data_IF_650068388471
#
_entry.id   IF_650068388471
#
_cell.length_a   1.000
_cell.length_b   1.000
_cell.length_c   1.000
_cell.angle_alpha   90.00
_cell.angle_beta   90.00
_cell.angle_gamma   90.00
#
_symmetry.space_group_name_H-M   'P 1'
#
loop_
_entity.id
_entity.type
_entity.pdbx_description
1 polymer ?
#
# COMPACT_ATOMS: atom_id res chain seq x y z
N UNK A 1 -22.71 -26.83 -45.39
CA UNK A 1 -23.96 -26.06 -44.13
C UNK A 1 -22.49 -25.26 -43.64
N UNK A 2 -22.44 -24.11 -43.93
CA UNK A 2 -21.15 -23.03 -43.39
C UNK A 2 -21.91 -22.33 -42.58
N UNK A 3 -21.69 -22.56 -41.00
CA UNK A 3 -22.09 -22.14 -39.91
C UNK A 3 -21.80 -20.45 -39.85
N UNK A 4 -22.49 -19.45 -40.08
CA UNK A 4 -22.02 -18.49 -39.95
C UNK A 4 -22.34 -18.16 -38.69
N UNK A 5 -21.01 -18.11 -37.79
CA UNK A 5 -20.61 -17.36 -36.67
C UNK A 5 -21.02 -16.18 -36.62
N UNK A 6 -22.01 -15.91 -35.55
CA UNK A 6 -22.48 -14.73 -35.01
C UNK A 6 -21.44 -13.19 -35.19
N UNK A 7 -22.17 -12.20 -35.19
CA UNK A 7 -21.06 -10.60 -34.95
C UNK A 7 -20.72 -10.66 -33.80
N UNK A 8 -21.65 -11.31 -32.72
CA UNK A 8 -22.01 -11.32 -31.04
C UNK A 8 -20.62 -12.49 -30.86
N UNK A 9 -20.57 -13.53 -31.57
CA UNK A 9 -20.02 -14.83 -30.71
C UNK A 9 -18.26 -14.25 -31.54
N UNK A 10 -18.20 -13.04 -32.85
CA UNK A 10 -16.65 -12.87 -32.68
C UNK A 10 -16.53 -11.75 -32.02
N UNK A 11 -17.30 -11.36 -30.93
CA UNK A 11 -16.71 -10.00 -30.51
C UNK A 11 -16.55 -10.27 -28.93
N UNK A 12 -16.98 -11.27 -28.26
CA UNK A 12 -16.73 -12.27 -27.30
C UNK A 12 -15.64 -12.93 -27.13
N UNK A 13 -15.61 -13.50 -28.76
CA UNK A 13 -14.06 -14.07 -29.13
C UNK A 13 -12.92 -13.23 -28.92
N UNK A 14 -13.17 -12.48 -29.56
CA UNK A 14 -12.07 -11.56 -28.87
C UNK A 14 -11.56 -10.79 -27.82
N UNK A 15 -12.74 -10.63 -27.07
CA UNK A 15 -12.45 -9.89 -25.56
C UNK A 15 -11.72 -10.82 -25.06
N UNK A 16 -12.33 -12.24 -24.98
CA UNK A 16 -11.54 -13.43 -24.38
C UNK A 16 -9.65 -13.64 -24.54
N UNK A 17 -9.77 -13.16 -25.75
CA UNK A 17 -8.60 -13.33 -26.73
C UNK A 17 -7.28 -12.60 -26.22
N UNK A 18 -8.03 -11.19 -26.09
CA UNK A 18 -7.64 -10.20 -25.17
C UNK A 18 -7.08 -10.04 -24.14
N UNK A 19 -8.13 -11.11 -23.34
CA UNK A 19 -7.59 -10.98 -21.73
C UNK A 19 -6.70 -11.81 -21.75
N UNK A 20 -6.67 -13.42 -22.44
CA UNK A 20 -5.54 -14.08 -22.38
C UNK A 20 -4.19 -13.40 -22.60
N UNK A 21 -3.99 -12.46 -23.43
CA UNK A 21 -2.95 -11.89 -24.11
C UNK A 21 -2.38 -11.22 -22.78
N UNK A 22 -3.32 -10.12 -22.16
CA UNK A 22 -2.90 -9.43 -21.16
C UNK A 22 -2.75 -10.53 -19.41
N UNK A 23 -3.20 -11.12 -19.26
CA UNK A 23 -2.71 -12.14 -18.27
C UNK A 23 -1.37 -12.58 -18.59
N UNK A 24 -0.99 -13.34 -19.78
CA UNK A 24 0.38 -13.75 -20.11
C UNK A 24 1.25 -12.57 -20.33
N UNK A 25 0.84 -11.04 -20.74
CA UNK A 25 1.81 -10.18 -20.09
C UNK A 25 1.94 -9.71 -18.47
N UNK A 26 0.89 -9.95 -18.17
CA UNK A 26 0.60 -10.00 -16.69
C UNK A 26 1.83 -10.40 -16.13
N UNK A 27 1.56 -12.44 -16.46
CA UNK A 27 2.27 -12.69 -15.96
C UNK A 27 4.10 -12.65 -15.76
N UNK A 28 4.20 -12.24 -17.33
CA UNK A 28 5.94 -12.50 -17.28
C UNK A 28 6.40 -11.39 -16.60
N UNK A 29 5.44 -9.65 -15.98
CA UNK A 29 5.96 -8.62 -15.66
C UNK A 29 5.82 -8.63 -14.09
N UNK A 30 4.63 -9.64 -13.68
CA UNK A 30 4.58 -9.70 -12.08
C UNK A 30 4.83 -10.78 -11.80
N UNK A 31 5.75 -11.66 -11.94
CA UNK A 31 6.07 -12.87 -11.39
C UNK A 31 4.78 -13.81 -10.97
N UNK A 32 3.77 -14.24 -11.41
CA UNK A 32 2.70 -14.97 -10.62
C UNK A 32 2.43 -16.28 -11.71
N UNK A 33 1.93 -17.26 -11.60
CA UNK A 33 2.32 -18.53 -12.77
C UNK A 33 0.39 -18.91 -12.48
N UNK A 34 -0.30 -19.41 -13.01
CA UNK A 34 -1.39 -19.71 -13.87
C UNK A 34 -2.29 -20.86 -12.51
N UNK A 35 -1.00 -21.74 -11.96
CA UNK A 35 -1.37 -22.63 -11.08
C UNK A 35 -1.62 -21.97 -9.93
N UNK A 36 -1.35 -20.78 -9.27
CA UNK A 36 -1.75 -19.74 -8.32
C UNK A 36 -3.39 -19.29 -8.17
N UNK A 37 -3.78 -20.14 -9.18
CA UNK A 37 -5.36 -19.43 -9.23
C UNK A 37 -6.02 -21.07 -9.95
N UNK A 38 -5.37 -22.59 -9.64
CA UNK A 38 -5.58 -24.02 -10.00
C UNK A 38 -5.78 -24.09 -11.19
N UNK A 39 -4.98 -23.49 -12.29
CA UNK A 39 -4.69 -23.42 -13.61
C UNK A 39 -3.60 -24.02 -14.00
N UNK A 40 -3.48 -24.82 -15.36
CA UNK A 40 -2.31 -24.86 -16.18
C UNK A 40 -1.32 -23.92 -16.86
N UNK A 41 -2.70 -23.11 -17.73
CA UNK A 41 -2.58 -22.04 -19.08
C UNK A 41 -3.20 -21.02 -18.43
N UNK A 42 -2.70 -19.95 -19.54
CA UNK A 42 -3.49 -18.72 -19.92
C UNK A 42 -4.45 -18.87 -20.63
N UNK A 43 -5.80 -19.39 -20.40
CA UNK A 43 -6.77 -19.51 -21.50
C UNK A 43 -8.23 -19.04 -20.81
N UNK A 44 -8.99 -19.52 -21.39
CA UNK A 44 -10.44 -19.03 -20.61
C UNK A 44 -11.12 -19.65 -19.54
N UNK A 45 -10.27 -20.88 -19.24
CA UNK A 45 -10.16 -21.53 -17.81
C UNK A 45 -9.65 -20.76 -16.47
N UNK A 46 -8.72 -20.41 -17.01
CA UNK A 46 -7.99 -19.12 -16.09
C UNK A 46 -9.07 -17.84 -15.72
N UNK A 47 -9.31 -17.93 -16.88
CA UNK A 47 -10.19 -15.80 -16.55
C UNK A 47 -11.28 -16.56 -15.89
N UNK A 48 -12.24 -17.56 -15.99
CA UNK A 48 -12.87 -17.61 -15.29
C UNK A 48 -12.81 -18.36 -13.46
N UNK A 49 -11.43 -18.77 -13.52
CA UNK A 49 -10.99 -18.79 -12.34
C UNK A 49 -10.30 -18.03 -11.34
N UNK A 50 -10.03 -17.31 -12.11
CA UNK A 50 -9.66 -15.51 -11.66
C UNK A 50 -10.61 -14.53 -11.25
N UNK A 51 -11.95 -14.80 -12.14
CA UNK A 51 -13.25 -13.81 -11.45
C UNK A 51 -13.68 -14.50 -10.27
N UNK A 52 -14.05 -15.72 -10.32
CA UNK A 52 -14.23 -16.73 -9.18
C UNK A 52 -13.75 -16.07 -8.20
N UNK A 53 -12.49 -15.88 -7.92
CA UNK A 53 -10.82 -15.91 -6.94
C UNK A 53 -11.58 -14.33 -6.97
N UNK A 54 -11.60 -13.19 -7.80
CA UNK A 54 -11.47 -11.84 -7.27
C UNK A 54 -13.44 -11.36 -6.59
N UNK A 55 -14.16 -12.42 -6.91
CA UNK A 55 -15.37 -12.34 -6.32
C UNK A 55 -15.15 -12.33 -5.34
N UNK A 56 -14.40 -13.28 -4.69
CA UNK A 56 -14.43 -13.73 -3.35
C UNK A 56 -13.39 -13.22 -2.23
N UNK A 57 -12.64 -12.47 -3.04
CA UNK A 57 -11.93 -10.96 -2.61
C UNK A 57 -12.30 -9.68 -2.63
N UNK A 58 -13.57 -9.62 -2.91
CA UNK A 58 -14.16 -8.22 -2.94
C UNK A 58 -13.53 -7.08 -3.98
N UNK A 59 -13.23 -7.87 -5.08
CA UNK A 59 -12.57 -7.00 -6.17
C UNK A 59 -13.26 -7.31 -7.59
N UNK A 60 -13.32 -6.11 -8.24
CA UNK A 60 -13.55 -6.59 -9.63
C UNK A 60 -13.70 -7.99 -10.41
N UNK A 61 -14.67 -8.56 -10.79
CA UNK A 61 -14.48 -10.07 -11.10
C UNK A 61 -14.43 -9.73 -12.88
N UNK A 62 -13.15 -9.13 -13.18
CA UNK A 62 -13.21 -8.99 -14.68
C UNK A 62 -12.09 -10.22 -15.44
N UNK A 63 -11.46 -10.83 -14.44
CA UNK A 63 -10.92 -11.72 -14.98
C UNK A 63 -9.24 -11.89 -15.15
N UNK A 64 -8.64 -10.53 -14.81
CA UNK A 64 -7.47 -10.17 -15.14
C UNK A 64 -6.69 -10.42 -13.85
N UNK A 65 -5.32 -10.67 -14.41
CA UNK A 65 -4.54 -10.67 -12.81
C UNK A 65 -3.99 -9.55 -13.08
N UNK A 66 -4.22 -8.45 -12.68
CA UNK A 66 -4.13 -7.08 -12.69
C UNK A 66 -3.54 -6.71 -11.00
N UNK A 67 -2.28 -5.75 -11.11
CA UNK A 67 -1.56 -5.89 -9.66
C UNK A 67 -2.60 -5.17 -8.45
N UNK A 68 -4.10 -5.14 -8.52
CA UNK A 68 -4.97 -5.10 -7.14
C UNK A 68 -5.04 -6.89 -7.05
N UNK A 69 -5.11 -7.31 -7.79
CA UNK A 69 -5.26 -9.30 -8.12
C UNK A 69 -4.18 -9.73 -7.53
N UNK A 70 -2.91 -9.58 -8.39
CA UNK A 70 -1.47 -9.61 -7.50
C UNK A 70 -1.26 -9.35 -6.12
N UNK A 71 -1.64 -8.13 -6.10
CA UNK A 71 -1.09 -8.26 -4.32
C UNK A 71 -1.65 -8.60 -3.46
N UNK A 72 -3.05 -9.49 -3.74
CA UNK A 72 -4.05 -9.99 -2.91
C UNK A 72 -3.53 -11.62 -3.12
N UNK A 73 -3.34 -12.30 -4.03
CA UNK A 73 -3.36 -13.35 -4.02
C UNK A 73 -1.48 -13.63 -3.81
N UNK A 74 -0.57 -12.64 -4.02
CA UNK A 74 0.71 -12.36 -2.79
C UNK A 74 0.27 -12.91 -2.02
N UNK A 75 0.31 -12.06 -1.24
CA UNK A 75 -0.59 -12.27 0.55
C UNK A 75 -1.56 -13.22 0.95
N UNK A 76 -2.64 -14.41 0.01
CA UNK A 76 -2.74 -15.31 0.46
C UNK A 76 -1.48 -16.64 -0.08
N UNK A 77 -0.75 -16.53 -0.76
CA UNK A 77 0.41 -17.09 -0.84
C UNK A 77 1.19 -16.84 0.61
N UNK A 78 1.92 -15.89 0.31
CA UNK A 78 2.62 -15.76 1.63
C UNK A 78 2.31 -16.51 3.28
N UNK A 79 0.70 -15.94 3.30
CA UNK A 79 0.08 -16.44 4.37
C UNK A 79 0.27 -18.10 4.51
N UNK A 80 -0.03 -18.86 3.29
CA UNK A 80 0.10 -20.52 2.87
C UNK A 80 1.13 -21.24 3.19
N UNK A 81 2.44 -20.37 2.92
CA UNK A 81 3.61 -20.79 3.34
C UNK A 81 4.27 -21.30 4.51
N UNK A 82 4.42 -22.63 4.79
CA UNK A 82 4.46 -22.79 6.21
C UNK A 82 5.80 -22.67 7.00
N UNK A 83 6.80 -21.79 5.92
CA UNK A 83 8.49 -21.52 6.11
C UNK A 83 8.43 -20.00 6.50
N UNK A 84 7.75 -19.44 5.78
CA UNK A 84 8.02 -18.00 5.79
C UNK A 84 7.37 -16.94 6.96
N UNK A 85 8.32 -16.86 8.23
CA UNK A 85 8.07 -16.27 9.02
C UNK A 85 8.52 -14.66 8.76
N UNK A 86 8.02 -13.49 8.99
CA UNK A 86 8.50 -12.40 9.03
C UNK A 86 9.60 -12.44 10.01
N UNK A 87 10.40 -11.71 9.00
CA UNK A 87 11.74 -11.64 9.07
C UNK A 87 11.56 -10.42 10.86
N UNK A 88 12.16 -11.09 11.78
CA UNK A 88 11.89 -10.39 13.36
C UNK A 88 12.24 -9.32 13.34
N UNK A 89 11.31 -8.21 13.92
CA UNK A 89 11.74 -6.55 14.16
C UNK A 89 13.43 -6.05 13.67
N UNK A 90 13.54 -5.49 12.41
CA UNK A 90 15.11 -5.02 12.82
C UNK A 90 15.71 -4.50 14.19
N UNK A 91 14.87 -4.14 15.10
CA UNK A 91 15.25 -3.55 16.58
C UNK A 91 15.41 -5.15 17.31
N UNK A 92 14.73 -6.35 16.89
CA UNK A 92 14.72 -7.11 18.05
C UNK A 92 15.44 -8.34 17.34
N UNK A 93 16.87 -8.08 16.75
CA UNK A 93 17.85 -9.13 16.17
C UNK A 93 18.76 -9.04 17.00
N UNK A 94 18.75 -8.96 18.22
CA UNK A 94 20.29 -8.96 18.97
C UNK A 94 21.34 -8.68 18.33
N UNK A 95 22.34 -9.26 18.40
CA UNK A 95 23.81 -8.74 17.54
C UNK A 95 23.52 -8.27 16.10
N UNK A 96 22.71 -8.65 15.48
CA UNK A 96 22.23 -8.16 13.97
C UNK A 96 21.24 -7.02 14.45
N UNK A 97 21.09 -6.16 15.07
CA UNK A 97 19.49 -5.40 15.32
C UNK A 97 20.18 -3.58 14.76
N UNK A 98 19.41 -3.32 13.99
CA UNK A 98 19.64 -1.88 14.01
C UNK A 98 19.38 -0.70 15.03
N UNK A 99 20.82 -0.26 15.35
CA UNK A 99 20.46 0.86 16.11
C UNK A 99 19.44 1.88 16.15
N UNK A 100 18.87 2.24 17.55
CA UNK A 100 17.55 3.18 17.50
C UNK A 100 18.26 4.21 16.43
N UNK A 101 17.36 4.78 16.00
CA UNK A 101 16.97 6.19 14.68
C UNK A 101 16.14 6.30 15.15
N UNK A 102 16.06 7.91 15.19
CA UNK A 102 15.24 9.03 15.18
C UNK A 102 14.77 10.51 14.49
N UNK A 103 14.99 10.09 13.20
CA UNK A 103 15.22 10.61 12.18
C UNK A 103 14.93 10.09 10.67
N UNK A 104 14.04 10.85 9.87
CA UNK A 104 13.90 10.73 8.50
C UNK A 104 14.85 11.71 7.69
N UNK A 105 14.77 11.48 6.47
CA UNK A 105 15.77 12.35 5.35
C UNK A 105 14.40 12.82 4.57
N UNK A 106 14.76 14.24 4.41
CA UNK A 106 14.61 15.23 3.02
C UNK A 106 15.49 15.59 2.52
N UNK A 107 15.83 15.59 1.11
CA UNK A 107 16.97 16.37 0.50
C UNK A 107 18.40 16.13 1.04
N UNK A 108 18.84 15.04 1.34
CA UNK A 108 19.88 14.52 2.28
C UNK A 108 20.04 15.37 3.55
N UNK A 109 18.99 16.23 4.41
CA UNK A 109 18.98 16.59 5.84
C UNK A 109 17.75 15.69 6.29
N UNK A 110 18.96 15.50 7.58
CA UNK A 110 17.84 14.24 8.56
C UNK A 110 17.02 15.76 9.27
N UNK A 111 16.17 15.37 9.39
CA UNK A 111 15.06 16.01 10.09
C UNK A 111 14.55 14.71 11.17
N UNK A 112 14.62 15.21 12.45
CA UNK A 112 13.99 14.91 13.65
C UNK A 112 12.81 13.77 14.07
N UNK A 113 12.29 12.81 14.32
CA UNK A 113 11.40 12.40 14.69
C UNK A 113 11.03 11.66 16.06
N UNK A 114 10.35 12.08 17.07
CA UNK A 114 9.99 11.44 18.15
C UNK A 114 9.33 9.67 17.73
N UNK A 115 10.27 9.49 17.38
CA UNK A 115 10.22 7.61 17.21
C UNK A 115 11.67 7.05 17.05
N UNK A 116 11.71 5.77 18.03
CA UNK A 116 13.15 5.38 17.72
C UNK A 116 13.32 4.31 16.60
N UNK A 117 12.44 4.00 16.36
CA UNK A 117 12.19 2.76 15.73
C UNK A 117 12.49 3.16 14.10
N UNK A 118 13.48 3.77 13.43
CA UNK A 118 13.24 4.49 12.04
C UNK A 118 14.36 3.62 11.68
N UNK A 119 14.27 2.86 10.10
CA UNK A 119 15.46 2.52 9.34
C UNK A 119 14.89 2.77 7.84
N UNK A 120 16.29 3.22 7.26
CA UNK A 120 16.62 3.83 6.30
C UNK A 120 16.49 3.32 5.14
N UNK A 121 16.17 3.43 4.17
CA UNK A 121 16.75 2.81 2.57
C UNK A 121 18.48 2.30 2.37
N UNK A 122 19.10 3.11 3.09
CA UNK A 122 20.91 2.91 3.02
C UNK A 122 21.12 1.91 4.06
N UNK A 123 20.54 1.40 5.25
CA UNK A 123 20.32 0.54 6.23
C UNK A 123 20.54 -0.46 5.99
N UNK A 124 21.68 -1.84 6.44
CA UNK A 124 21.62 -3.47 6.49
C UNK A 124 20.25 -3.92 6.12
N UNK A 125 19.24 -3.44 7.20
CA UNK A 125 17.76 -3.74 6.88
C UNK A 125 16.79 -3.16 6.81
N UNK A 126 17.04 -2.05 6.02
CA UNK A 126 16.21 -1.26 5.02
C UNK A 126 15.64 -1.61 3.70
N UNK A 127 14.65 -1.32 3.30
CA UNK A 127 14.23 -1.48 2.12
C UNK A 127 14.56 -0.05 1.37
N UNK A 128 14.28 -0.88 -0.11
CA UNK A 128 14.47 0.87 -1.02
C UNK A 128 13.83 0.80 -2.39
N UNK A 129 13.64 2.06 -2.94
CA UNK A 129 13.03 1.94 -4.06
C UNK A 129 13.72 1.78 -5.87
N UNK A 130 13.12 1.02 -6.33
CA UNK A 130 14.16 0.59 -7.53
C UNK A 130 14.02 2.16 -8.13
N UNK A 131 15.41 2.61 -9.38
CA UNK A 131 15.58 3.49 -10.20
C UNK A 131 14.10 3.17 -11.20
N UNK A 132 13.95 4.13 -11.64
CA UNK A 132 12.68 4.27 -12.43
C UNK A 132 11.18 4.15 -11.86
N UNK A 133 11.36 3.80 -10.79
CA UNK A 133 9.92 3.80 -9.98
C UNK A 133 9.03 4.64 -9.29
N UNK A 134 10.19 5.64 -9.29
CA UNK A 134 9.83 7.00 -9.01
C UNK A 134 10.31 8.21 -10.15
N UNK A 135 9.61 10.19 -9.32
CA UNK A 135 10.64 10.84 -10.33
C UNK A 135 11.83 11.41 -8.97
N UNK A 136 13.05 11.24 -10.18
CA UNK A 136 14.11 11.46 -9.35
C UNK A 136 13.96 12.94 -9.10
N UNK A 137 14.57 13.36 -8.33
CA UNK A 137 14.57 14.74 -7.82
C UNK A 137 15.99 15.49 -7.11
N UNK A 138 16.86 14.36 -7.26
CA UNK A 138 18.54 14.51 -7.18
C UNK A 138 19.21 15.65 -7.73
N UNK A 139 19.83 16.46 -6.75
CA UNK A 139 20.70 18.04 -7.24
C UNK A 139 19.59 18.77 -7.87
N UNK A 140 18.17 18.82 -7.93
CA UNK A 140 16.81 19.75 -8.02
C UNK A 140 17.22 20.56 -6.88
N UNK A 141 15.88 21.73 -7.15
CA UNK A 141 15.68 22.35 -5.99
C UNK A 141 14.75 21.59 -5.57
N UNK A 142 14.86 21.80 -3.71
CA UNK A 142 14.02 21.35 -2.46
C UNK A 142 12.62 21.29 -2.70
N UNK A 143 12.21 20.33 -3.02
CA UNK A 143 10.76 19.84 -3.15
C UNK A 143 9.68 20.13 -2.41
N UNK A 144 8.29 20.85 -2.30
CA UNK A 144 7.83 21.01 -1.43
C UNK A 144 6.76 20.76 -1.67
N UNK A 145 6.84 19.56 -1.14
CA UNK A 145 5.25 18.55 -0.91
C UNK A 145 4.05 19.48 -0.48
N UNK A 146 2.76 19.33 -0.61
CA UNK A 146 1.95 19.80 0.33
C UNK A 146 1.01 18.51 0.74
N UNK A 147 0.84 17.88 0.37
CA UNK A 147 0.29 16.51 1.21
C UNK A 147 0.89 15.25 1.11
N UNK A 148 0.30 14.32 2.47
CA UNK A 148 0.76 13.19 3.11
C UNK A 148 -0.78 12.44 2.66
N UNK A 149 -0.17 11.30 2.12
CA UNK A 149 -1.42 10.07 1.73
C UNK A 149 -0.71 8.86 2.35
N UNK A 150 -1.92 8.48 3.29
CA UNK A 150 -1.89 7.30 4.37
C UNK A 150 -3.11 6.49 2.75
N UNK A 151 -1.68 5.15 3.34
CA UNK A 151 -2.46 3.85 2.40
C UNK A 151 -2.26 2.75 3.22
N UNK A 152 -3.40 1.70 3.05
CA UNK A 152 -2.69 0.34 3.79
C UNK A 152 -2.13 -0.49 2.91
N UNK A 153 -1.40 -1.67 2.96
CA UNK A 153 -0.78 -2.63 1.52
C UNK A 153 -1.29 -3.33 1.73
N UNK A 154 -2.60 -3.76 2.27
CA UNK A 154 -2.87 -5.01 2.30
C UNK A 154 -1.98 -6.05 1.97
N UNK A 155 -0.85 -6.14 2.99
CA UNK A 155 0.42 -6.89 2.96
C UNK A 155 0.57 -7.64 3.96
N UNK A 156 1.47 -8.86 4.66
CA UNK A 156 1.16 -9.16 5.70
C UNK A 156 2.67 -8.39 6.87
N UNK A 157 3.51 -7.88 6.13
CA UNK A 157 4.34 -6.77 6.81
C UNK A 157 4.91 -6.03 5.96
N UNK A 158 5.47 -4.76 6.13
CA UNK A 158 6.22 -4.02 5.72
C UNK A 158 7.47 -4.37 4.59
N UNK A 159 7.90 -5.97 4.55
CA UNK A 159 8.55 -6.18 4.01
C UNK A 159 7.90 -6.75 2.89
N UNK A 160 7.30 -7.39 2.74
CA UNK A 160 5.98 -7.99 1.99
C UNK A 160 5.67 -6.70 0.99
N UNK A 161 5.20 -5.55 1.51
CA UNK A 161 4.80 -4.87 0.72
C UNK A 161 5.92 -4.36 -0.08
N UNK A 162 7.22 -3.98 0.58
CA UNK A 162 8.26 -3.23 -0.53
C UNK A 162 8.61 -4.15 -1.50
N UNK A 163 9.05 -5.35 -1.69
CA UNK A 163 8.89 -6.25 -2.64
C UNK A 163 7.72 -6.80 -3.27
N UNK A 164 6.40 -6.48 -2.91
CA UNK A 164 5.09 -6.11 -4.06
C UNK A 164 5.25 -5.04 -5.01
N UNK A 165 5.91 -3.63 -3.81
CA UNK A 165 6.05 -2.47 -5.05
C UNK A 165 6.69 -2.52 -5.76
N UNK A 166 8.28 -3.10 -5.57
CA UNK A 166 9.46 -2.97 -6.50
C UNK A 166 9.15 -4.12 -7.45
N UNK A 167 7.99 -5.06 -7.24
CA UNK A 167 7.49 -6.00 -8.70
C UNK A 167 6.72 -5.43 -9.65
N UNK A 168 6.14 -4.23 -8.83
CA UNK A 168 5.11 -3.69 -9.55
C UNK A 168 5.66 -2.62 -10.77
N UNK A 169 7.19 -1.91 -9.93
CA UNK A 169 7.56 -1.14 -10.41
C UNK A 169 7.06 0.77 -10.12
N UNK A 170 6.51 0.24 -8.84
CA UNK A 170 5.95 1.26 -8.01
C UNK A 170 6.54 1.53 -6.90
N UNK A 171 6.97 2.88 -6.43
CA UNK A 171 7.65 3.26 -4.83
C UNK A 171 6.53 3.69 -4.10
N UNK A 172 6.77 4.16 -2.74
CA UNK A 172 6.25 4.60 -1.57
C UNK A 172 7.69 5.37 -0.77
N UNK A 173 7.21 6.33 -0.34
CA UNK A 173 8.30 7.11 0.76
C UNK A 173 8.86 6.26 2.06
N UNK A 174 7.59 5.95 2.78
CA UNK A 174 7.77 5.08 4.02
C UNK A 174 7.16 3.89 4.18
N UNK A 175 7.26 2.95 5.03
CA UNK A 175 6.38 2.26 4.99
C UNK A 175 5.98 2.10 6.99
N UNK A 176 4.98 1.44 7.48
CA UNK A 176 4.97 1.21 8.93
C UNK A 176 4.66 -0.23 8.97
N UNK A 177 5.49 -1.21 9.98
CA UNK A 177 5.05 -2.46 10.32
C UNK A 177 4.83 -2.73 10.99
N UNK A 178 3.92 -3.75 11.23
CA UNK A 178 3.04 -4.61 12.71
C UNK A 178 3.32 -4.08 14.01
N UNK A 179 4.53 -3.66 13.99
CA UNK A 179 5.79 -3.58 15.74
C UNK A 179 5.94 -1.95 15.76
N UNK A 180 5.15 -1.13 14.77
CA UNK A 180 5.30 0.49 14.62
C UNK A 180 6.89 0.91 14.12
N UNK A 181 7.92 0.20 13.48
CA UNK A 181 9.10 0.09 12.93
C UNK A 181 8.59 0.93 11.52
N UNK A 182 8.79 1.98 11.31
CA UNK A 182 8.82 3.25 10.07
C UNK A 182 10.15 2.98 9.41
N UNK A 183 10.19 2.29 8.22
CA UNK A 183 10.93 2.17 7.14
C UNK A 183 10.73 3.11 6.14
N UNK A 184 11.94 4.15 5.84
CA UNK A 184 11.51 5.26 4.91
C UNK A 184 12.62 4.28 3.67
N UNK A 185 11.85 4.74 2.17
CA UNK A 185 12.34 3.30 1.24
C UNK A 185 12.74 4.43 -0.14
N UNK A 186 12.39 5.90 0.29
CA UNK A 186 12.90 7.26 -0.51
C UNK A 186 12.80 8.16 0.36
N UNK A 187 14.03 9.25 -0.15
CA UNK A 187 14.08 10.20 0.35
C UNK A 187 13.01 11.10 -0.51
N UNK A 188 12.32 11.43 0.90
CA UNK A 188 10.95 12.12 0.26
C UNK A 188 11.25 13.72 -0.62
N UNK A 189 12.27 13.83 -0.93
CA UNK A 189 12.47 14.79 -2.18
C UNK A 189 12.59 14.72 -3.22
N UNK A 190 12.40 12.67 -3.78
CA UNK A 190 11.97 12.70 -4.65
C UNK A 190 10.52 12.34 -4.63
N UNK A 191 9.72 11.86 -6.09
CA UNK A 191 8.54 12.20 -6.08
C UNK A 191 8.36 10.30 -6.51
N UNK A 192 7.70 10.10 -5.48
CA UNK A 192 7.20 8.32 -5.58
C UNK A 192 6.26 7.94 -5.91
N UNK A 193 5.52 6.69 -6.64
CA UNK A 193 4.59 7.03 -7.52
C UNK A 193 3.76 6.18 -6.85
N UNK A 194 2.94 6.34 -5.37
CA UNK A 194 2.15 6.05 -4.96
C UNK A 194 0.79 6.18 -5.06
N UNK A 195 0.73 7.21 -5.59
CA UNK A 195 -1.31 7.93 -5.62
C UNK A 195 -2.06 7.57 -6.86
N UNK A 196 -1.26 6.93 -7.85
CA UNK A 196 -2.02 6.39 -9.21
C UNK A 196 -2.26 7.63 -9.88
N UNK A 197 -1.73 9.26 -9.69
CA UNK A 197 -1.93 10.28 -10.37
C UNK A 197 -0.48 11.35 -10.20
N UNK A 198 0.16 11.27 -11.58
CA UNK A 198 1.14 12.07 -11.47
C UNK A 198 0.94 13.12 -10.89
N UNK A 199 0.45 14.31 -10.50
CA UNK A 199 -0.04 15.42 -10.21
C UNK A 199 0.19 14.91 -8.92
N UNK A 200 -0.09 14.78 -8.12
CA UNK A 200 -0.42 14.09 -7.12
C UNK A 200 1.10 13.44 -6.40
N UNK A 201 1.38 12.33 -6.91
CA UNK A 201 2.61 12.50 -6.24
C UNK A 201 3.76 13.05 -6.67
N UNK A 202 4.09 14.36 -7.52
CA UNK A 202 4.72 15.13 -7.40
C UNK A 202 4.43 16.32 -5.77
N UNK A 203 3.04 16.48 -5.52
CA UNK A 203 2.76 17.19 -4.27
C UNK A 203 2.80 16.47 -3.14
N UNK A 204 2.98 15.04 -3.09
CA UNK A 204 2.86 14.28 -1.96
C UNK A 204 3.61 13.76 -1.79
N UNK A 205 3.97 12.86 -0.22
CA UNK A 205 4.51 12.40 0.29
C UNK A 205 3.99 11.05 0.58
N UNK A 206 3.71 9.81 0.61
CA UNK A 206 3.05 8.41 1.09
C UNK A 206 3.75 7.31 2.02
N UNK A 207 2.76 7.17 2.92
CA UNK A 207 2.85 5.82 3.38
C UNK A 207 1.96 4.80 3.62
N UNK A 208 2.65 3.34 3.21
CA UNK A 208 1.51 2.42 3.17
C UNK A 208 2.07 1.47 4.59
N UNK A 209 1.02 1.16 5.39
CA UNK A 209 0.59 0.79 6.66
C UNK A 209 0.62 -0.46 6.69
N UNK A 210 1.69 -1.44 7.04
CA UNK A 210 0.98 -2.72 7.31
C UNK A 210 -0.39 -3.19 7.62
N UNK A 211 -1.60 -3.55 6.67
CA UNK A 211 -2.59 -4.16 6.49
C UNK A 211 -3.00 -5.23 5.67
N UNK A 212 -3.53 -6.31 6.46
CA UNK A 212 -3.64 -7.23 5.41
C UNK A 212 -5.17 -7.86 4.97
N UNK A 213 -5.88 -6.14 5.38
CA UNK A 213 -7.63 -5.84 4.97
C UNK A 213 -8.40 -7.35 5.70
N UNK A 214 -8.19 -8.41 5.01
CA UNK A 214 -9.52 -9.19 5.12
C UNK A 214 -9.01 -10.12 7.28
N UNK A 215 -10.31 -10.44 7.33
CA UNK A 215 -10.50 -11.08 9.17
C UNK A 215 -9.70 -12.48 8.92
N UNK A 216 -9.63 -13.15 7.44
CA UNK A 216 -8.92 -14.79 7.43
C UNK A 216 -7.98 -14.96 7.44
N UNK A 217 -6.97 -13.61 7.87
CA UNK A 217 -5.30 -13.55 8.57
C UNK A 217 -5.36 -13.32 9.81
N UNK A 218 -6.38 -13.35 10.52
CA UNK A 218 -6.24 -12.94 12.01
C UNK A 218 -5.65 -14.17 12.64
N UNK A 219 -6.09 -15.04 12.27
CA UNK A 219 -4.78 -16.24 12.79
C UNK A 219 -3.53 -16.22 13.00
N UNK A 220 -3.38 -16.27 11.23
CA UNK A 220 -1.46 -15.79 11.08
C UNK A 220 -0.63 -14.48 11.63
N UNK A 221 -1.72 -13.52 11.91
CA UNK A 221 -1.11 -12.55 12.81
C UNK A 221 -0.74 -12.72 14.38
N UNK A 222 -1.85 -13.76 14.97
CA UNK A 222 -1.87 -14.07 16.47
C UNK A 222 -0.71 -15.20 16.43
N UNK A 223 -0.51 -15.97 15.36
CA UNK A 223 0.58 -17.02 15.38
C UNK A 223 1.99 -16.27 14.94
N UNK A 224 1.94 -15.21 14.34
CA UNK A 224 3.20 -14.51 13.68
C UNK A 224 3.80 -13.43 14.75
N UNK A 225 3.12 -12.19 14.96
CA UNK A 225 3.06 -11.20 15.91
C UNK A 225 2.58 -11.50 17.44
N UNK A 226 2.04 -12.01 17.64
CA UNK A 226 1.30 -12.62 19.15
C UNK A 226 0.09 -12.22 19.63
N UNK A 227 -0.93 -11.27 18.70
CA UNK A 227 -2.28 -11.19 18.97
C UNK A 227 -2.80 -10.80 17.48
N UNK A 228 -4.10 -10.70 17.53
CA UNK A 228 -4.98 -10.47 16.29
C UNK A 228 -4.98 -8.84 16.15
N UNK A 229 -5.37 -8.17 14.82
CA UNK A 229 -5.33 -6.98 14.56
C UNK A 229 -6.93 -6.62 14.96
N UNK A 230 -6.96 -5.42 15.64
CA UNK A 230 -8.44 -4.72 16.08
C UNK A 230 -8.87 -5.21 14.51
N UNK A 231 -10.47 -4.84 14.99
CA UNK A 231 -11.50 -4.87 13.38
C UNK A 231 -12.31 -3.73 13.57
N UNK A 232 -12.28 -3.42 12.56
CA UNK A 232 -13.09 -2.67 11.38
C UNK A 232 -14.47 -2.32 11.31
N UNK A 233 -15.48 -2.39 11.84
CA UNK A 233 -16.79 -2.31 11.46
C UNK A 233 -17.51 -1.54 10.97
N UNK A 234 -18.43 -1.32 9.85
CA UNK A 234 -19.84 -0.61 9.54
C UNK A 234 -18.80 0.69 8.80
N UNK A 235 -17.56 0.94 8.81
CA UNK A 235 -16.95 1.64 7.51
C UNK A 235 -17.53 1.69 6.48
N UNK A 236 -17.64 3.24 6.23
CA UNK A 236 -18.45 3.62 4.84
C UNK A 236 -17.24 4.60 4.26
N UNK A 237 -17.09 4.00 2.75
CA UNK A 237 -16.32 4.31 1.67
C UNK A 237 -17.13 4.60 0.34
N UNK A 238 -17.09 6.04 0.12
CA UNK A 238 -17.96 6.42 -1.10
C UNK A 238 -19.19 6.22 -0.91
N UNK A 239 -20.40 6.02 -0.11
CA UNK A 239 -21.38 5.91 0.40
C UNK A 239 -22.12 4.52 0.63
N UNK A 240 -20.70 3.14 0.62
CA UNK A 240 -20.72 2.15 0.44
C UNK A 240 -20.06 1.80 1.75
N UNK A 241 -21.22 0.89 2.18
CA UNK A 241 -20.47 -0.11 3.85
C UNK A 241 -19.47 -1.04 3.27
N UNK A 242 -18.31 -1.08 4.15
CA UNK A 242 -17.06 -2.23 3.46
C UNK A 242 -17.69 -3.18 4.77
N UNK A 243 -17.79 -4.50 3.68
CA UNK A 243 -17.02 -5.86 5.17
C UNK A 243 -16.57 -5.63 6.08
N UNK A 244 -16.74 -6.14 7.03
CA UNK A 244 -15.54 -6.15 8.52
C UNK A 244 -14.05 -6.63 7.94
N UNK A 245 -13.27 -5.62 8.42
CA UNK A 245 -11.74 -5.97 7.84
C UNK A 245 -11.04 -6.05 9.11
N UNK A 246 -9.67 -6.01 9.03
CA UNK A 246 -8.67 -6.04 10.27
C UNK A 246 -8.21 -4.24 9.92
N UNK A 247 -8.08 -3.56 11.39
CA UNK A 247 -7.49 -2.75 11.59
C UNK A 247 -6.26 -2.52 11.80
N UNK A 248 -5.72 -0.99 12.19
CA UNK A 248 -4.24 -0.83 12.10
C UNK A 248 -4.09 -1.18 14.42
N UNK A 249 -3.00 -1.68 14.53
CA UNK A 249 -2.47 -1.68 16.00
C UNK A 249 -2.44 -0.39 16.81
N UNK A 250 -2.22 -0.02 17.66
CA UNK A 250 -2.01 1.42 18.35
C UNK A 250 -0.95 1.53 18.40
N UNK A 251 0.17 0.83 18.36
CA UNK A 251 1.58 0.89 18.00
C UNK A 251 2.00 1.59 16.43
N UNK A 252 0.91 0.95 15.79
CA UNK A 252 1.38 1.69 13.94
C UNK A 252 0.57 3.17 13.88
N UNK A 253 -0.34 3.52 14.77
CA UNK A 253 -0.74 4.13 15.35
C UNK A 253 -0.04 5.80 15.79
N UNK A 254 0.62 5.36 16.66
CA UNK A 254 1.49 6.19 17.71
C UNK A 254 2.63 5.95 16.53
N UNK A 255 3.13 5.58 15.88
CA UNK A 255 4.24 5.77 14.73
C UNK A 255 4.07 6.23 13.99
N UNK A 256 2.70 6.27 13.20
CA UNK A 256 2.17 7.15 12.11
C UNK A 256 2.22 8.73 12.84
N UNK A 257 1.41 9.04 13.91
CA UNK A 257 1.44 10.17 14.89
C UNK A 257 2.62 10.77 14.69
N UNK A 258 3.92 10.32 15.15
CA UNK A 258 5.09 10.44 15.16
C UNK A 258 5.55 11.11 13.36
N UNK A 259 5.43 10.10 12.60
CA UNK A 259 5.97 10.55 11.28
C UNK A 259 5.21 11.41 10.77
N UNK A 260 3.83 12.15 11.21
CA UNK A 260 2.96 13.34 10.76
C UNK A 260 3.61 13.99 11.44
N UNK A 261 3.88 14.19 13.09
CA UNK A 261 4.50 15.53 13.14
C UNK A 261 5.79 15.78 12.66
N UNK A 262 6.96 14.78 12.33
CA UNK A 262 8.04 14.80 11.84
C UNK A 262 7.62 15.70 10.58
N UNK A 263 6.91 15.29 9.54
CA UNK A 263 6.45 15.89 7.87
C UNK A 263 6.21 16.97 8.31
N UNK A 264 5.66 17.49 9.36
CA UNK A 264 4.66 18.80 9.18
C UNK A 264 5.54 19.79 9.60
N UNK A 265 6.50 19.75 10.73
CA UNK A 265 7.71 20.32 11.28
C UNK A 265 9.12 20.46 10.50
N UNK A 266 9.70 19.77 10.02
CA UNK A 266 10.51 19.11 8.98
C UNK A 266 10.43 19.55 7.43
N UNK A 267 8.79 18.98 6.86
CA UNK A 267 8.94 19.60 5.31
C UNK A 267 8.14 20.41 5.33
N UNK A 268 7.14 20.94 6.11
CA UNK A 268 6.00 21.90 6.17
C UNK A 268 4.58 21.98 5.64
N UNK A 269 4.56 20.17 5.48
CA UNK A 269 2.87 20.03 5.14
C UNK A 269 1.95 20.49 6.39
N UNK A 270 1.11 21.38 6.07
CA UNK A 270 -0.10 21.76 7.17
C UNK A 270 -0.93 20.51 7.62
N UNK A 271 -1.00 20.86 9.24
CA UNK A 271 -1.43 19.38 10.21
C UNK A 271 -3.07 19.75 10.09
N UNK A 272 -3.62 19.45 8.74
CA UNK A 272 -4.80 19.74 8.03
C UNK A 272 -5.19 18.11 7.77
N UNK A 273 -6.60 17.82 7.87
CA UNK A 273 -7.09 16.28 7.48
C UNK A 273 -7.95 16.74 6.16
N UNK A 274 -8.25 15.82 5.27
CA UNK A 274 -8.92 16.12 4.36
C UNK A 274 -10.72 15.42 4.92
N UNK A 275 -11.48 15.58 4.21
CA UNK A 275 -13.15 15.04 4.63
C UNK A 275 -12.84 13.57 4.51
N UNK A 276 -13.46 12.78 6.09
CA UNK A 276 -13.41 11.63 6.21
C UNK A 276 -14.46 10.65 4.80
N UNK A 277 -14.01 9.58 4.68
CA UNK A 277 -15.38 8.08 3.97
C UNK A 277 -15.39 8.50 2.80
N UNK A 278 -15.09 10.01 1.68
CA UNK A 278 -15.15 10.04 0.52
C UNK A 278 -14.48 10.47 -0.16
N UNK A 279 -14.46 10.84 -1.44
CA UNK A 279 -13.62 11.50 -2.48
C UNK A 279 -13.94 12.97 -2.29
N UNK A 280 -12.58 13.53 -2.21
CA UNK A 280 -12.29 14.70 -2.27
C UNK A 280 -11.96 15.67 -3.54
N UNK A 281 -12.60 16.66 -3.67
CA UNK A 281 -12.21 17.05 -5.10
C UNK A 281 -10.80 17.74 -5.44
N UNK A 282 -10.39 18.48 -4.11
CA UNK A 282 -9.57 19.59 -3.99
C UNK A 282 -8.25 18.48 -3.59
N UNK A 283 -8.52 17.50 -3.03
CA UNK A 283 -7.45 16.51 -2.77
C UNK A 283 -6.94 16.00 -4.24
N UNK A 284 -7.81 15.36 -4.60
CA UNK A 284 -7.66 14.80 -6.71
C UNK A 284 -7.31 15.89 -7.44
N UNK A 285 -7.81 17.05 -7.15
CA UNK A 285 -6.78 18.29 -7.73
C UNK A 285 -5.52 18.78 -7.42
N UNK A 286 -4.92 18.48 -6.18
CA UNK A 286 -4.02 18.77 -5.54
C UNK A 286 -3.73 20.41 -5.22
N UNK A 287 -5.48 20.77 -4.95
CA UNK A 287 -5.23 22.43 -4.10
C UNK A 287 -5.31 21.92 -2.51
N UNK A 288 -6.10 20.99 -2.10
CA UNK A 288 -5.59 20.87 -0.57
C UNK A 288 -4.10 20.40 -0.19
N UNK A 289 -3.98 21.41 1.20
CA UNK A 289 -2.88 20.63 1.30
C UNK A 289 -2.77 20.12 3.33
N UNK A 290 -2.33 19.03 3.52
CA UNK A 290 -2.73 18.59 4.65
C UNK A 290 -2.33 17.12 4.18
N UNK A 291 -2.96 15.96 5.09
CA UNK A 291 -3.31 14.90 5.77
C UNK A 291 -4.47 14.08 4.80
N UNK A 292 -4.48 13.02 3.37
CA UNK A 292 -5.15 12.91 3.16
C UNK A 292 -5.36 11.06 3.25
N UNK A 293 -6.29 10.42 2.87
CA UNK A 293 -6.48 9.06 2.30
C UNK A 293 -6.29 8.91 1.27
N UNK A 294 -6.09 7.59 0.44
CA UNK A 294 -6.03 7.24 -0.88
C UNK A 294 -7.39 7.74 -1.08
N UNK A 295 -8.48 7.11 -0.87
CA UNK A 295 -9.98 7.08 -1.20
C UNK A 295 -10.00 8.46 -1.32
N UNK A 296 -9.36 9.40 -0.58
CA UNK A 296 -10.02 10.85 -0.87
C UNK A 296 -9.47 11.42 -2.31
N UNK A 297 -8.62 10.38 -3.18
CA UNK A 297 -8.09 11.24 -4.43
C UNK A 297 -8.50 10.21 -5.16
N UNK A 298 -9.35 9.28 -5.41
CA UNK A 298 -10.07 8.63 -6.07
C UNK A 298 -11.08 7.71 -5.62
N UNK A 299 -12.18 7.85 -6.69
CA UNK A 299 -13.44 6.87 -6.43
C UNK A 299 -13.45 5.47 -6.47
N UNK A 300 -12.33 5.02 -7.01
CA UNK A 300 -12.06 3.88 -7.22
C UNK A 300 -11.54 2.72 -5.88
N UNK A 301 -11.06 3.74 -5.33
CA UNK A 301 -9.87 3.34 -4.14
C UNK A 301 -10.95 3.57 -2.71
N UNK A 302 -10.54 2.71 -1.57
CA UNK A 302 -11.01 2.39 -0.34
C UNK A 302 -10.20 2.64 0.86
N UNK A 303 -9.13 2.62 0.05
CA UNK A 303 -7.36 2.93 1.16
C UNK A 303 -7.57 4.47 1.00
N UNK A 304 -7.35 4.48 2.35
CA UNK A 304 -7.09 3.81 3.84
C UNK A 304 -8.12 3.99 4.68
N UNK A 305 -9.36 2.95 4.68
CA UNK A 305 -10.39 3.27 4.85
C UNK A 305 -10.45 2.85 7.06
N UNK A 306 -11.41 2.97 7.92
CA UNK A 306 -10.74 2.35 9.20
C UNK A 306 -9.82 3.35 10.29
N UNK A 307 -8.73 3.91 9.02
CA UNK A 307 -8.06 5.09 9.14
C UNK A 307 -8.49 6.66 9.98
N UNK A 308 -9.15 6.71 11.34
CA UNK A 308 -9.40 7.42 11.76
C UNK A 308 -8.20 8.82 11.85
N UNK A 309 -8.28 9.75 10.72
CA UNK A 309 -7.27 10.64 10.82
C UNK A 309 -7.84 12.09 11.80
N UNK A 310 -8.54 11.94 12.37
CA UNK A 310 -8.92 13.39 13.47
C UNK A 310 -8.14 12.66 14.43
N UNK A 311 -8.84 11.57 15.16
CA UNK A 311 -7.91 10.78 16.14
C UNK A 311 -6.24 11.30 15.79
N UNK A 312 -5.88 10.67 14.72
CA UNK A 312 -4.22 10.96 15.00
C UNK A 312 -3.77 12.01 15.29
N UNK A 313 -4.82 12.99 14.56
CA UNK A 313 -4.85 14.72 14.24
C UNK A 313 -4.38 15.32 15.93
N UNK A 314 -5.59 14.18 16.67
CA UNK A 314 -5.19 14.74 18.20
C UNK A 314 -4.52 14.06 18.92
N UNK A 315 -3.95 13.05 18.45
CA UNK A 315 -2.65 12.27 18.98
C UNK A 315 -1.43 13.30 18.87
N UNK A 316 -1.12 13.79 17.25
CA UNK A 316 0.09 14.57 17.27
C UNK A 316 0.23 16.24 17.62
N UNK A 317 -1.47 16.31 18.12
CA UNK A 317 -1.79 17.57 19.28
C UNK A 317 -1.16 17.65 20.64
N UNK A 318 -1.49 16.43 21.26
CA UNK A 318 -1.60 15.79 22.44
C UNK A 318 0.21 16.26 22.94
N UNK A 319 0.90 15.75 22.36
CA UNK A 319 2.25 15.60 22.26
C UNK A 319 3.09 17.07 22.44
N UNK A 320 2.34 18.04 21.72
CA UNK A 320 3.05 19.48 21.54
C UNK A 320 2.84 20.49 22.86
N UNK A 321 1.67 20.26 23.63
CA UNK A 321 1.51 20.42 25.43
C UNK A 321 2.20 19.89 26.40
#
# INVERSE_FOLDING_TARGET
MVLQTTSTEKTETNKEMDKIFYNKSSQDSLGWHPTWFGCDYNDDELIRAVKKWQKVNFLTADGLVGPATYRRVWTQREAEITKHTPHPSPFKRGASSCPDKNYIVHNGKFIKIDWDMVVLWTDPLGFDSEPGSYYDYAGKKDRKPTMFVNHWDVCLSSESCAMVLGQRGISVHFCIDNDGTIYQLLDTQHAAWHAGNSKINHKSIGVEISNAYYLRYQEWYKEHIGEERPVASGVTVHGSTLEDHTDFYPIQLEALAALWRAIHEGVGIPLETAPEGNYHSDSYRGKFKGFVNHYNLSRGKIDCAGLDMQKILEMVKKETN
#
